data_IF_851784773255
#
_entry.id   IF_851784773255
#
_cell.length_a   1.000
_cell.length_b   1.000
_cell.length_c   1.000
_cell.angle_alpha   90.00
_cell.angle_beta   90.00
_cell.angle_gamma   90.00
#
_symmetry.space_group_name_H-M   'P 1'
#
loop_
_entity.id
_entity.type
_entity.pdbx_description
1 polymer ?
#
# COMPACT_ATOMS: atom_id res chain seq x y z
N UNK A 1 -4.25 -5.40 -15.31
CA UNK A 1 -3.14 -4.44 -14.91
C UNK A 1 -1.89 -5.06 -14.45
N UNK A 2 -0.48 -4.64 -14.74
CA UNK A 2 0.46 -4.89 -14.03
C UNK A 2 0.94 -4.67 -12.67
N UNK A 3 0.60 -3.56 -12.09
CA UNK A 3 0.61 -3.02 -10.82
C UNK A 3 -0.20 -1.85 -9.87
N UNK A 4 -0.81 -2.16 -9.02
CA UNK A 4 -1.53 -1.28 -8.75
C UNK A 4 -0.42 0.50 -8.55
N UNK A 5 0.45 -0.22 -7.61
CA UNK A 5 1.05 1.01 -7.28
C UNK A 5 1.92 1.68 -9.06
N UNK A 6 2.64 0.90 -9.80
CA UNK A 6 2.63 0.81 -11.01
C UNK A 6 1.59 2.48 -11.97
N UNK A 7 0.30 1.74 -11.97
CA UNK A 7 -0.49 2.70 -12.31
C UNK A 7 -0.23 3.98 -11.97
N UNK A 8 -0.49 4.12 -9.98
CA UNK A 8 -0.49 5.09 -9.90
C UNK A 8 0.67 6.30 -10.06
N UNK A 9 1.71 5.28 -10.31
CA UNK A 9 2.73 6.28 -10.37
C UNK A 9 2.78 6.69 -11.78
N UNK A 10 1.96 6.07 -12.80
CA UNK A 10 1.90 6.45 -14.16
C UNK A 10 1.02 7.47 -14.16
N UNK A 11 0.06 7.75 -13.78
CA UNK A 11 -0.85 8.73 -12.97
C UNK A 11 -0.57 9.95 -12.87
N UNK A 12 0.22 9.83 -11.53
CA UNK A 12 1.07 11.36 -11.11
C UNK A 12 2.25 11.71 -12.27
N UNK A 13 2.81 10.66 -13.01
CA UNK A 13 3.66 10.84 -13.89
C UNK A 13 3.30 11.71 -15.00
N UNK A 14 1.96 11.27 -15.76
CA UNK A 14 0.80 12.16 -16.25
C UNK A 14 0.08 13.51 -16.68
N UNK A 15 0.41 13.79 -15.68
CA UNK A 15 -0.02 15.51 -14.40
C UNK A 15 -1.64 14.96 -14.71
N UNK A 16 -1.93 13.71 -14.50
CA UNK A 16 -3.72 13.59 -14.42
C UNK A 16 -4.41 13.84 -13.03
N UNK A 17 -3.37 13.55 -11.90
CA UNK A 17 -4.37 13.75 -10.28
C UNK A 17 -3.18 13.66 -9.91
N UNK A 18 -3.17 14.39 -8.36
CA UNK A 18 -2.47 15.06 -7.59
C UNK A 18 -3.09 14.17 -6.46
N UNK A 19 -3.89 13.31 -6.44
CA UNK A 19 -4.28 12.15 -5.31
C UNK A 19 -4.63 11.14 -6.01
N UNK A 20 -5.53 10.20 -5.75
CA UNK A 20 -6.25 9.61 -5.78
C UNK A 20 -6.26 7.78 -5.00
N UNK A 21 -6.90 6.95 -5.87
CA UNK A 21 -6.87 5.38 -5.49
C UNK A 21 -7.36 4.88 -6.74
N UNK A 22 -6.07 3.66 -6.65
CA UNK A 22 -6.43 2.80 -7.99
C UNK A 22 -6.44 1.36 -7.63
N UNK A 23 -7.47 0.36 -7.76
CA UNK A 23 -7.67 -0.71 -7.97
C UNK A 23 -7.75 -1.88 -8.73
N UNK A 24 -7.53 -2.99 -8.69
CA UNK A 24 -7.82 -4.38 -9.84
C UNK A 24 -8.38 -5.31 -9.01
N UNK A 25 -9.10 -6.03 -9.62
CA UNK A 25 -9.33 -7.46 -9.46
C UNK A 25 -8.07 -8.74 -9.44
N UNK A 26 -7.13 -8.45 -10.45
CA UNK A 26 -5.35 -8.81 -10.71
C UNK A 26 -4.65 -8.06 -11.00
N UNK A 27 -3.36 -8.68 -10.59
CA UNK A 27 -2.01 -8.11 -11.28
C UNK A 27 -1.08 -8.74 -11.75
N UNK A 28 -0.89 -8.74 -12.91
CA UNK A 28 -0.01 -9.90 -13.47
C UNK A 28 1.63 -9.31 -12.90
N UNK A 29 2.09 -8.32 -12.53
CA UNK A 29 3.27 -7.94 -11.96
C UNK A 29 3.47 -7.78 -10.72
N UNK A 30 2.47 -7.90 -9.62
CA UNK A 30 2.47 -7.46 -8.57
C UNK A 30 3.77 -7.36 -7.69
N UNK A 31 3.88 -6.28 -6.91
CA UNK A 31 5.53 -5.75 -6.41
C UNK A 31 5.68 -6.11 -4.95
N UNK A 32 6.31 -6.49 -4.35
CA UNK A 32 6.25 -6.43 -2.92
C UNK A 32 8.05 -5.77 -2.34
N UNK A 33 7.70 -5.48 -1.13
CA UNK A 33 9.35 -5.02 -0.96
C UNK A 33 10.09 -6.05 -2.12
N UNK A 34 11.67 -4.92 -1.95
CA UNK A 34 12.97 -5.69 -2.26
C UNK A 34 12.54 -6.30 -4.05
N UNK A 35 12.12 -5.84 -4.68
CA UNK A 35 11.85 -6.32 -5.57
C UNK A 35 11.02 -7.94 -5.90
N UNK A 36 10.29 -8.53 -4.44
CA UNK A 36 9.54 -10.00 -4.52
C UNK A 36 8.09 -9.51 -5.35
N UNK A 37 7.98 -11.11 -6.05
CA UNK A 37 6.62 -11.15 -6.74
C UNK A 37 5.82 -11.36 -5.29
N UNK A 38 4.54 -10.26 -6.13
CA UNK A 38 3.58 -9.93 -4.80
C UNK A 38 2.12 -11.68 -5.75
N UNK A 39 2.00 -12.80 -5.46
CA UNK A 39 1.11 -13.36 -5.84
C UNK A 39 -0.36 -13.07 -5.64
N UNK A 40 -1.12 -12.50 -7.15
CA UNK A 40 -2.63 -12.35 -7.01
C UNK A 40 -3.42 -13.09 -7.17
N UNK A 41 -3.82 -13.91 -6.35
CA UNK A 41 -4.93 -14.50 -6.10
C UNK A 41 -6.35 -13.97 -6.60
N UNK A 42 -7.01 -14.53 -7.10
CA UNK A 42 -8.57 -14.10 -7.59
C UNK A 42 -8.76 -13.84 -6.38
N UNK A 43 -9.56 -12.97 -5.83
CA UNK A 43 -10.45 -12.61 -4.36
C UNK A 43 -9.78 -11.75 -3.60
N UNK A 44 -8.71 -11.73 -3.80
CA UNK A 44 -7.56 -10.91 -3.11
C UNK A 44 -7.83 -9.30 -3.56
N UNK A 45 -7.95 -8.64 -2.14
CA UNK A 45 -8.03 -6.89 -2.55
C UNK A 45 -6.71 -6.30 -3.40
N UNK A 46 -6.38 -5.79 -4.07
CA UNK A 46 -4.94 -5.03 -4.61
C UNK A 46 -5.66 -3.32 -4.90
N UNK A 47 -4.99 -2.80 -3.78
CA UNK A 47 -5.17 -1.07 -4.03
C UNK A 47 -4.33 -0.37 -3.68
N UNK A 48 -4.18 0.70 -4.32
CA UNK A 48 -3.28 1.62 -3.91
C UNK A 48 -3.54 3.58 -4.24
N UNK A 49 -3.58 3.75 -2.68
CA UNK A 49 -3.64 5.22 -2.70
C UNK A 49 -2.49 5.99 -2.36
N UNK A 50 -2.84 7.12 -3.71
CA UNK A 50 -1.35 8.18 -3.84
C UNK A 50 -2.35 9.68 -4.12
N UNK A 51 -0.74 10.11 -2.96
CA UNK A 51 -1.05 11.77 -2.71
C UNK A 51 0.17 12.56 -2.93
N UNK A 52 0.13 13.82 -2.92
CA UNK A 52 1.22 14.95 -2.58
C UNK A 52 1.16 14.78 -0.84
N UNK A 53 2.85 14.64 -0.72
CA UNK A 53 3.47 14.16 0.65
C UNK A 53 3.28 15.93 0.74
N UNK A 54 2.12 16.72 1.58
CA UNK A 54 2.52 18.13 2.11
C UNK A 54 3.63 17.89 2.97
N UNK A 55 3.72 19.23 3.71
CA UNK A 55 4.83 19.36 4.82
C UNK A 55 4.56 19.24 6.13
N UNK A 56 3.56 19.67 6.12
CA UNK A 56 2.22 19.07 7.29
C UNK A 56 1.64 17.81 7.37
N UNK A 57 1.87 16.86 6.62
CA UNK A 57 1.51 15.40 6.78
C UNK A 57 3.07 14.68 7.42
N UNK A 58 2.53 13.26 7.92
CA UNK A 58 3.80 12.82 8.58
C UNK A 58 4.76 12.09 7.30
N UNK A 59 5.41 11.69 7.68
CA UNK A 59 6.69 11.43 7.47
C UNK A 59 6.47 10.37 6.57
N UNK A 60 7.22 9.70 5.60
CA UNK A 60 7.52 8.27 4.76
C UNK A 60 7.42 7.14 5.99
N UNK A 61 8.37 7.38 7.02
CA UNK A 61 8.57 6.69 8.03
C UNK A 61 7.69 6.72 8.89
N UNK A 62 6.76 8.01 9.51
CA UNK A 62 5.49 7.89 10.54
C UNK A 62 4.51 6.96 9.74
N UNK A 63 4.21 6.90 8.37
CA UNK A 63 3.32 6.41 7.58
C UNK A 63 3.46 5.26 7.74
N UNK A 64 5.04 4.59 7.37
CA UNK A 64 5.20 3.26 7.30
C UNK A 64 5.02 2.22 8.81
N UNK A 65 4.21 3.05 9.77
CA UNK A 65 4.21 2.49 11.54
C UNK A 65 2.24 2.96 11.04
N UNK A 66 1.71 3.98 10.60
CA UNK A 66 0.13 4.29 10.85
C UNK A 66 -0.61 3.30 9.97
N UNK A 67 -0.12 3.03 8.80
CA UNK A 67 -0.78 2.59 7.78
C UNK A 67 -0.71 0.90 8.42
N UNK A 68 0.10 0.28 8.88
CA UNK A 68 -0.13 -0.91 9.36
C UNK A 68 -1.06 -1.24 10.56
N UNK A 69 -1.20 -0.03 11.47
CA UNK A 69 -2.07 0.20 12.09
C UNK A 69 -3.48 0.34 12.00
N UNK A 70 -3.55 1.18 11.11
CA UNK A 70 -4.98 1.41 10.68
C UNK A 70 -5.30 0.17 9.57
N UNK A 71 -5.01 -0.70 9.22
CA UNK A 71 -5.14 -1.95 8.43
C UNK A 71 -5.07 -3.03 9.81
N UNK A 72 -4.44 -3.12 10.62
CA UNK A 72 -5.22 -3.94 12.07
C UNK A 72 -6.57 -3.58 12.62
N UNK A 73 -6.68 -2.42 12.70
CA UNK A 73 -8.10 -1.61 13.03
C UNK A 73 -8.81 -1.94 12.86
N UNK A 74 -9.02 -1.89 11.31
CA UNK A 74 -10.06 -2.21 10.56
C UNK A 74 -10.25 -3.92 10.20
N UNK A 75 -9.18 -4.75 10.20
CA UNK A 75 -9.03 -5.97 10.21
C UNK A 75 -9.49 -7.01 11.30
N UNK A 76 -9.15 -6.33 12.18
CA UNK A 76 -9.72 -6.84 13.63
C UNK A 76 -11.24 -7.03 14.12
N UNK A 77 -11.58 -6.19 13.64
CA UNK A 77 -13.13 -6.32 13.81
C UNK A 77 -14.01 -7.19 13.02
N UNK A 78 -12.99 -7.77 11.50
CA UNK A 78 -14.04 -8.65 10.89
C UNK A 78 -13.10 -10.35 11.33
N UNK A 79 -11.84 -10.20 12.19
CA UNK A 79 -10.98 -11.12 12.30
C UNK A 79 -10.77 -11.84 14.01
N UNK A 80 -11.41 -10.70 14.48
CA UNK A 80 -10.50 -11.01 15.91
C UNK A 80 -9.36 -10.18 16.29
N UNK A 81 -9.62 -9.36 17.28
CA UNK A 81 -8.38 -8.42 17.51
C UNK A 81 -6.98 -9.45 18.21
N UNK A 82 -7.32 -10.45 19.13
CA UNK A 82 -6.45 -11.10 19.49
C UNK A 82 -5.32 -12.15 18.21
N UNK A 83 -5.94 -12.33 17.59
CA UNK A 83 -4.94 -12.90 16.06
C UNK A 83 -4.76 -12.04 14.97
N UNK A 84 -4.71 -11.12 15.39
CA UNK A 84 -4.37 -9.97 14.30
C UNK A 84 -3.23 -9.53 14.96
N UNK A 85 -1.74 -9.39 14.16
CA UNK A 85 -0.73 -8.66 14.62
C UNK A 85 0.06 -7.96 13.64
N UNK A 86 1.04 -6.89 13.76
CA UNK A 86 2.29 -6.18 12.94
C UNK A 86 2.91 -6.54 13.05
N UNK A 87 3.85 -7.28 12.03
CA UNK A 87 5.04 -8.01 11.54
C UNK A 87 5.59 -6.62 11.04
N UNK A 88 6.32 -6.11 11.86
CA UNK A 88 7.68 -5.09 11.08
C UNK A 88 8.65 -6.02 10.38
N UNK A 89 8.71 -4.64 8.87
CA UNK A 89 8.55 -3.21 8.42
C UNK A 89 6.97 -3.17 7.95
N UNK A 90 5.89 -3.93 7.76
CA UNK A 90 4.82 -3.43 6.29
C UNK A 90 3.82 -5.08 6.62
N UNK A 91 3.98 -5.68 7.36
CA UNK A 91 2.95 -7.18 7.09
C UNK A 91 2.22 -7.30 8.09
N UNK A 92 1.18 -7.53 7.80
CA UNK A 92 -0.23 -8.27 8.71
C UNK A 92 -0.54 -10.11 8.34
N UNK A 93 -0.91 -10.26 9.75
CA UNK A 93 -0.65 -11.79 10.40
C UNK A 93 -1.90 -11.90 11.18
N UNK A 94 -2.88 -12.84 10.95
CA UNK A 94 -3.42 -13.11 11.60
C UNK A 94 -3.17 -14.97 11.65
N UNK A 95 -3.46 -15.74 12.56
CA UNK A 95 -3.06 -16.54 12.99
C UNK A 95 -1.39 -17.18 12.30
N UNK A 96 -0.51 -16.36 12.62
CA UNK A 96 0.87 -16.96 12.35
C UNK A 96 0.84 -16.87 10.73
N UNK A 97 -0.34 -16.70 10.23
CA UNK A 97 0.01 -16.30 8.18
C UNK A 97 -0.16 -14.89 7.66
N UNK A 98 0.42 -14.85 7.26
CA UNK A 98 0.69 -13.35 6.35
C UNK A 98 -1.02 -13.49 5.29
N UNK A 99 -1.43 -12.09 5.63
CA UNK A 99 -2.59 -12.09 4.95
C UNK A 99 -2.49 -10.41 3.93
N UNK A 100 -1.82 -9.55 4.75
CA UNK A 100 -1.71 -8.15 3.67
C UNK A 100 -0.48 -8.03 3.80
N UNK A 101 0.38 -7.43 2.80
CA UNK A 101 1.41 -6.97 2.82
C UNK A 101 1.51 -5.15 2.15
N UNK A 102 1.84 -4.56 3.20
CA UNK A 102 1.76 -3.00 2.51
C UNK A 102 3.43 -2.91 1.62
N UNK A 103 2.81 -2.01 0.86
CA UNK A 103 4.25 -1.79 -0.29
C UNK A 103 3.91 -0.04 -0.30
N UNK A 104 5.04 0.47 0.56
CA UNK A 104 5.23 2.21 0.06
C UNK A 104 6.03 2.71 -1.03
N UNK A 105 5.95 3.63 -1.81
CA UNK A 105 6.51 4.25 -2.50
C UNK A 105 6.42 5.26 -2.79
N UNK A 106 7.89 6.01 -3.06
CA UNK A 106 7.94 7.61 -3.01
C UNK A 106 8.36 7.90 -4.13
N UNK A 107 7.91 8.87 -4.71
CA UNK A 107 8.45 9.71 -6.28
C UNK A 107 8.50 10.94 -5.80
N UNK A 108 9.22 11.67 -6.83
CA UNK A 108 9.71 13.27 -6.74
C UNK A 108 8.95 13.57 -8.48
N UNK A 109 8.19 14.60 -8.46
CA UNK A 109 8.11 15.03 -9.47
C UNK A 109 7.39 16.57 -9.27
N UNK A 110 8.59 17.61 -10.41
CA UNK A 110 8.53 19.13 -9.99
C UNK A 110 8.38 19.36 -8.88
N UNK A 111 9.57 18.98 -7.98
CA UNK A 111 10.17 18.87 -6.60
C UNK A 111 8.82 18.79 -5.69
N UNK A 112 7.84 18.53 -5.87
CA UNK A 112 6.34 17.65 -5.09
C UNK A 112 6.88 16.09 -4.97
N UNK A 113 6.75 15.56 -3.80
CA UNK A 113 7.23 14.20 -3.49
C UNK A 113 5.59 13.66 -3.00
N UNK A 114 5.28 12.82 -3.88
CA UNK A 114 4.19 11.90 -3.74
C UNK A 114 4.43 10.54 -2.69
N UNK A 115 3.60 9.90 -1.87
CA UNK A 115 3.38 8.54 -1.29
C UNK A 115 2.31 7.89 -2.24
N UNK A 116 2.64 6.88 -2.58
CA UNK A 116 2.00 5.65 -3.56
C UNK A 116 1.94 5.04 -1.91
N UNK A 117 0.67 4.11 -1.34
CA UNK A 117 0.47 3.25 -0.74
C UNK A 117 -0.13 2.26 -1.07
N UNK A 118 0.56 0.38 -1.45
CA UNK A 118 0.01 -0.41 -1.96
C UNK A 118 -0.43 -1.32 -0.86
N UNK A 119 -1.85 -1.79 -0.86
CA UNK A 119 -2.08 -3.11 0.01
C UNK A 119 -3.04 -4.26 -0.76
#
# INVERSE_FOLDING_TARGET
MNSTNEKAIELIKKKKYENGFVYALSQKKGKGRYGRRWISKKGNFFGSIFFHLKKNYPTVEEFSLINPILNIDILSKYCGRKKTFFKLPNDIYINKKKICGILQEVIIKEQKKYLIVGI
#
